data_IF_599374119824
#
_entry.id   IF_599374119824
#
_cell.length_a   1.000
_cell.length_b   1.000
_cell.length_c   1.000
_cell.angle_alpha   90.00
_cell.angle_beta   90.00
_cell.angle_gamma   90.00
#
_symmetry.space_group_name_H-M   'P 1'
#
loop_
_entity.id
_entity.type
_entity.pdbx_description
1 polymer ?
#
# COMPACT_ATOMS: atom_id res chain seq x y z
N UNK A 1 -14.35 7.87 12.49
CA UNK A 1 -14.81 8.59 13.08
C UNK A 1 -15.77 8.86 12.02
N UNK A 2 -16.72 8.64 12.53
CA UNK A 2 -18.21 8.79 11.83
C UNK A 2 -18.92 10.00 11.88
N UNK A 3 -19.01 10.94 11.00
CA UNK A 3 -19.55 11.92 11.06
C UNK A 3 -20.75 11.32 10.56
N UNK A 4 -21.69 11.31 11.80
CA UNK A 4 -23.48 11.40 11.30
C UNK A 4 -23.67 12.55 10.68
N UNK A 5 -24.58 12.51 9.60
CA UNK A 5 -25.25 14.03 8.96
C UNK A 5 -25.91 14.88 10.18
N UNK A 6 -26.35 15.90 9.91
CA UNK A 6 -26.49 16.83 11.07
C UNK A 6 -28.39 16.64 10.72
N UNK A 7 -29.22 16.14 11.97
CA UNK A 7 -30.03 15.75 12.38
C UNK A 7 -30.91 17.26 11.61
N UNK A 8 -31.90 17.13 11.01
CA UNK A 8 -32.68 18.57 10.79
C UNK A 8 -33.33 18.81 11.57
N UNK A 9 -32.78 20.03 12.55
CA UNK A 9 -33.89 20.65 13.53
C UNK A 9 -35.08 20.60 13.34
N UNK A 10 -35.74 20.07 13.95
CA UNK A 10 -37.28 19.56 13.94
C UNK A 10 -37.77 21.26 14.46
N UNK A 11 -38.01 22.57 13.88
CA UNK A 11 -38.89 23.28 14.37
C UNK A 11 -39.88 22.81 15.16
N UNK A 12 -40.50 23.88 16.18
CA UNK A 12 -41.83 23.29 16.74
C UNK A 12 -42.97 23.48 16.36
N UNK A 13 -43.72 22.54 16.18
CA UNK A 13 -45.07 22.65 15.55
C UNK A 13 -46.22 23.66 15.89
N UNK A 14 -45.96 24.82 16.17
CA UNK A 14 -47.42 25.50 16.01
C UNK A 14 -48.57 25.07 15.27
N UNK A 15 -49.24 24.25 15.88
CA UNK A 15 -50.70 23.82 15.73
C UNK A 15 -52.08 24.74 15.49
N UNK A 16 -51.15 25.67 13.99
CA UNK A 16 -52.47 26.50 13.98
C UNK A 16 -53.44 25.99 12.81
N UNK A 17 -54.58 25.64 13.36
CA UNK A 17 -55.84 24.86 13.04
C UNK A 17 -55.72 25.32 10.83
N UNK A 18 -55.34 24.61 9.98
CA UNK A 18 -55.27 25.40 8.95
C UNK A 18 -56.40 24.34 8.67
N UNK A 19 -57.47 25.11 7.86
CA UNK A 19 -58.24 24.08 7.05
C UNK A 19 -57.77 23.18 6.34
N UNK A 20 -59.00 21.92 6.30
CA UNK A 20 -58.87 20.36 5.59
C UNK A 20 -58.01 20.86 4.28
N UNK A 21 -58.45 21.42 3.13
CA UNK A 21 -57.74 22.11 1.97
C UNK A 21 -55.88 22.71 2.17
N UNK A 22 -56.02 23.26 3.17
CA UNK A 22 -54.40 24.02 3.46
C UNK A 22 -53.48 22.94 4.12
N UNK A 23 -53.79 21.93 4.62
CA UNK A 23 -53.23 20.68 4.99
C UNK A 23 -53.05 19.51 3.85
N UNK A 24 -54.44 19.50 2.91
CA UNK A 24 -53.64 18.65 1.75
C UNK A 24 -52.97 19.49 0.94
N UNK A 25 -52.61 20.89 0.84
CA UNK A 25 -51.81 21.22 0.08
C UNK A 25 -50.41 21.13 0.60
N UNK A 26 -50.26 21.53 2.04
CA UNK A 26 -49.03 21.19 2.96
C UNK A 26 -48.43 19.91 2.53
N UNK A 27 -48.90 18.59 2.85
CA UNK A 27 -49.01 16.89 2.39
C UNK A 27 -48.01 17.31 1.04
N UNK A 28 -49.39 17.82 0.26
CA UNK A 28 -48.43 17.40 -1.24
C UNK A 28 -47.25 18.14 -1.61
N UNK A 29 -47.17 19.50 -1.19
CA UNK A 29 -45.62 20.18 -1.01
C UNK A 29 -44.82 19.45 -0.83
N UNK A 30 -45.05 18.52 0.87
CA UNK A 30 -44.59 17.53 1.56
C UNK A 30 -44.18 16.11 0.68
N UNK A 31 -44.67 15.83 -0.03
CA UNK A 31 -44.59 14.63 -1.12
C UNK A 31 -43.26 14.74 -2.11
N UNK A 32 -43.71 16.22 -2.98
CA UNK A 32 -42.93 16.64 -3.70
C UNK A 32 -41.56 17.34 -3.56
N UNK A 33 -41.60 17.57 -2.26
CA UNK A 33 -40.10 17.89 -1.79
C UNK A 33 -39.89 16.21 -1.12
N UNK A 34 -40.22 15.37 -0.72
CA UNK A 34 -39.64 14.08 -0.62
C UNK A 34 -39.18 13.48 -2.13
N UNK A 35 -39.81 13.49 -2.58
CA UNK A 35 -39.32 12.81 -4.35
C UNK A 35 -38.43 13.84 -4.90
N UNK A 36 -38.34 15.01 -4.64
CA UNK A 36 -37.19 15.92 -5.27
C UNK A 36 -36.02 15.16 -4.51
N UNK A 37 -35.98 15.03 -3.65
CA UNK A 37 -35.16 14.67 -2.18
C UNK A 37 -34.62 12.78 -2.45
N UNK A 38 -35.72 11.68 -2.54
CA UNK A 38 -35.48 10.59 -3.29
C UNK A 38 -34.47 10.52 -4.64
N UNK A 39 -34.83 11.52 -5.62
CA UNK A 39 -34.73 11.52 -7.08
C UNK A 39 -32.79 12.01 -6.91
N UNK A 40 -33.14 13.10 -6.31
CA UNK A 40 -31.60 13.26 -5.63
C UNK A 40 -30.51 11.84 -5.51
N UNK A 41 -30.62 11.49 -4.20
CA UNK A 41 -30.18 10.55 -3.29
C UNK A 41 -30.38 9.22 -4.37
N UNK A 42 -30.88 8.99 -5.17
CA UNK A 42 -30.70 7.78 -6.09
C UNK A 42 -30.18 8.37 -7.38
N UNK A 43 -29.49 9.36 -7.61
CA UNK A 43 -28.71 10.32 -8.51
C UNK A 43 -27.05 9.78 -7.88
N UNK A 44 -27.06 10.50 -6.85
CA UNK A 44 -25.94 10.43 -5.96
C UNK A 44 -25.54 9.00 -5.58
N UNK A 45 -26.02 8.23 -5.34
CA UNK A 45 -25.65 6.77 -4.80
C UNK A 45 -25.43 6.26 -6.23
N UNK A 46 -26.23 6.42 -7.18
CA UNK A 46 -25.96 5.84 -8.65
C UNK A 46 -24.26 6.01 -8.88
N UNK A 47 -24.31 7.95 -8.61
CA UNK A 47 -22.68 8.11 -9.05
C UNK A 47 -21.68 7.28 -8.18
N UNK A 48 -21.91 7.58 -6.91
CA UNK A 48 -21.31 6.80 -6.43
C UNK A 48 -20.82 5.04 -6.57
N UNK A 49 -21.94 4.64 -7.19
CA UNK A 49 -21.79 3.24 -7.15
C UNK A 49 -21.40 3.24 -8.36
N UNK A 50 -21.25 3.86 -9.11
CA UNK A 50 -20.24 3.98 -10.69
C UNK A 50 -18.63 3.89 -10.33
N UNK A 51 -18.27 5.38 -9.80
CA UNK A 51 -17.16 5.75 -9.70
C UNK A 51 -16.66 4.67 -8.36
N UNK A 52 -17.24 3.75 -7.77
CA UNK A 52 -16.54 3.19 -6.45
C UNK A 52 -15.97 1.82 -7.26
N UNK A 53 -17.34 0.93 -8.21
CA UNK A 53 -16.89 0.21 -9.20
C UNK A 53 -15.82 0.42 -10.26
N UNK A 54 -15.76 1.51 -10.79
CA UNK A 54 -14.48 1.60 -11.80
C UNK A 54 -13.08 1.91 -11.09
N UNK A 55 -13.36 2.24 -9.72
CA UNK A 55 -12.20 2.35 -8.75
C UNK A 55 -11.50 0.97 -8.48
N UNK A 56 -12.42 0.19 -8.13
CA UNK A 56 -12.31 -1.46 -7.95
C UNK A 56 -11.67 -2.15 -9.26
N UNK A 57 -12.29 -2.22 -10.75
CA UNK A 57 -11.75 -2.47 -11.39
C UNK A 57 -10.24 -2.04 -12.02
N UNK A 58 -9.97 -0.79 -11.56
CA UNK A 58 -8.83 -0.09 -11.93
C UNK A 58 -7.88 -0.48 -10.79
N UNK A 59 -7.83 -0.86 -9.64
CA UNK A 59 -7.03 -1.59 -8.87
C UNK A 59 -6.97 -3.13 -8.87
N UNK A 60 -7.91 -4.09 -9.31
CA UNK A 60 -7.91 -5.74 -9.79
C UNK A 60 -7.05 -5.65 -10.93
N UNK A 61 -7.33 -4.79 -12.22
CA UNK A 61 -5.84 -4.58 -12.90
C UNK A 61 -4.94 -4.38 -12.53
N UNK A 62 -4.60 -3.33 -11.84
CA UNK A 62 -3.26 -3.42 -11.25
C UNK A 62 -2.76 -3.77 -10.31
N UNK A 63 -3.22 -5.12 -9.49
CA UNK A 63 -3.06 -6.08 -8.78
C UNK A 63 -3.00 -7.10 -9.82
N UNK A 64 -3.40 -7.85 -10.86
CA UNK A 64 -3.35 -8.74 -12.13
C UNK A 64 -1.65 -8.40 -12.32
N UNK A 65 -0.98 -6.91 -12.70
CA UNK A 65 -0.51 -6.53 -13.38
C UNK A 65 0.84 -6.81 -12.48
N UNK A 66 0.54 -6.51 -11.47
CA UNK A 66 1.82 -6.33 -10.30
C UNK A 66 2.16 -8.06 -9.78
N UNK A 67 1.17 -8.75 -9.69
CA UNK A 67 1.25 -10.28 -9.97
C UNK A 67 1.77 -10.63 -10.80
N UNK A 68 1.27 -10.60 -11.93
CA UNK A 68 2.40 -10.76 -13.68
C UNK A 68 3.57 -10.80 -13.40
N UNK A 69 4.34 -9.39 -12.62
CA UNK A 69 5.18 -8.94 -12.63
C UNK A 69 6.34 -9.58 -11.47
N UNK A 70 5.72 -9.76 -10.49
CA UNK A 70 6.16 -10.75 -9.29
C UNK A 70 6.45 -11.92 -9.98
N UNK A 71 5.38 -12.66 -10.78
CA UNK A 71 5.84 -14.55 -11.49
C UNK A 71 7.12 -14.09 -12.29
N UNK A 72 7.25 -13.24 -13.21
CA UNK A 72 8.01 -13.01 -14.04
C UNK A 72 9.48 -12.72 -13.85
N UNK A 73 9.74 -11.90 -12.09
CA UNK A 73 10.73 -11.44 -11.50
C UNK A 73 11.40 -13.06 -10.48
N UNK A 74 10.50 -13.82 -10.18
CA UNK A 74 10.63 -14.62 -9.64
C UNK A 74 11.42 -15.88 -10.53
N UNK A 75 10.62 -15.98 -11.63
CA UNK A 75 11.02 -16.62 -12.46
C UNK A 75 12.48 -16.46 -13.04
N UNK A 76 12.63 -15.18 -13.58
CA UNK A 76 14.29 -14.46 -13.63
C UNK A 76 15.56 -14.98 -12.83
N UNK A 77 14.97 -14.96 -11.07
CA UNK A 77 15.71 -15.28 -10.10
C UNK A 77 15.88 -16.61 -10.11
N UNK A 78 14.88 -17.49 -10.31
CA UNK A 78 15.21 -18.85 -10.39
C UNK A 78 16.35 -19.74 -10.98
N UNK A 79 15.73 -18.72 -13.13
CA UNK A 79 17.10 -18.59 -13.27
C UNK A 79 18.47 -18.19 -13.36
N UNK A 80 18.54 -17.06 -12.61
CA UNK A 80 19.79 -17.00 -12.39
C UNK A 80 20.57 -17.50 -11.48
N UNK A 81 19.55 -18.44 -10.03
CA UNK A 81 20.56 -19.52 -9.02
C UNK A 81 20.84 -20.22 -9.94
N UNK A 82 20.40 -21.03 -10.76
CA UNK A 82 20.42 -22.01 -11.45
C UNK A 82 21.88 -21.89 -12.59
N UNK A 83 21.96 -20.91 -13.15
CA UNK A 83 22.85 -20.15 -13.68
C UNK A 83 24.59 -20.16 -12.55
N UNK A 84 24.16 -19.81 -11.11
CA UNK A 84 24.94 -19.57 -10.46
C UNK A 84 25.43 -20.67 -9.75
N UNK A 85 24.48 -21.71 -9.83
CA UNK A 85 24.73 -23.19 -9.37
C UNK A 85 26.08 -23.91 -10.43
N UNK A 86 25.33 -24.15 -11.45
CA UNK A 86 26.44 -24.67 -12.36
C UNK A 86 27.35 -23.89 -13.01
N UNK A 87 27.60 -22.23 -12.73
CA UNK A 87 29.06 -21.81 -12.92
C UNK A 87 29.65 -22.41 -11.59
N UNK A 88 29.30 -22.39 -10.40
CA UNK A 88 29.94 -22.82 -8.90
C UNK A 88 30.50 -24.29 -9.41
N UNK A 89 29.72 -24.85 -9.86
CA UNK A 89 30.02 -26.77 -10.40
C UNK A 89 31.56 -26.48 -11.38
N UNK A 90 30.81 -25.87 -12.42
CA UNK A 90 32.08 -25.78 -13.69
C UNK A 90 33.22 -25.14 -12.92
N UNK A 91 33.44 -24.03 -11.84
CA UNK A 91 34.63 -23.58 -11.39
C UNK A 91 34.94 -24.56 -10.59
N UNK A 92 34.39 -25.08 -9.85
CA UNK A 92 35.00 -26.54 -8.99
C UNK A 92 35.87 -27.50 -9.70
N UNK A 93 35.04 -28.00 -10.69
CA UNK A 93 35.86 -28.82 -11.32
C UNK A 93 36.71 -28.49 -12.36
N UNK A 94 36.62 -27.23 -12.77
CA UNK A 94 38.27 -26.74 -13.22
C UNK A 94 39.33 -26.53 -12.53
N UNK A 95 39.38 -25.85 -11.44
CA UNK A 95 39.61 -25.47 -10.27
C UNK A 95 40.85 -27.12 -9.84
N UNK A 96 40.08 -28.18 -9.81
CA UNK A 96 40.73 -29.55 -9.41
C UNK A 96 42.07 -29.60 -10.54
N UNK A 97 41.77 -28.96 -11.96
CA UNK A 97 42.82 -28.83 -13.17
C UNK A 97 43.94 -27.78 -13.35
N UNK A 98 43.69 -27.07 -12.85
CA UNK A 98 44.05 -25.39 -12.75
C UNK A 98 45.63 -25.42 -12.25
N UNK A 99 46.78 -25.26 -13.20
CA UNK A 99 47.88 -24.60 -12.84
C UNK A 99 48.19 -23.26 -12.32
N UNK A 100 48.89 -23.01 -11.58
CA UNK A 100 48.80 -21.57 -10.56
C UNK A 100 48.54 -20.43 -11.17
N UNK A 101 49.07 -20.53 -12.49
CA UNK A 101 48.70 -19.76 -14.10
C UNK A 101 47.25 -18.86 -14.32
N UNK A 102 46.29 -20.07 -14.35
CA UNK A 102 44.89 -19.48 -14.19
C UNK A 102 44.11 -19.68 -13.41
N UNK A 103 44.66 -19.59 -12.18
CA UNK A 103 43.46 -19.31 -11.42
C UNK A 103 43.04 -18.19 -11.15
N UNK A 104 43.34 -16.90 -11.32
CA UNK A 104 43.49 -15.81 -11.40
C UNK A 104 42.03 -15.33 -12.25
N UNK A 105 42.23 -15.55 -13.96
CA UNK A 105 40.94 -15.38 -14.88
C UNK A 105 39.57 -16.22 -14.25
N UNK A 106 39.74 -17.54 -13.58
CA UNK A 106 39.06 -18.22 -13.25
C UNK A 106 37.90 -17.85 -12.20
N UNK A 107 39.15 -17.09 -11.17
CA UNK A 107 38.59 -16.32 -10.06
C UNK A 107 37.86 -14.96 -10.14
N UNK A 108 38.27 -14.40 -11.22
CA UNK A 108 37.39 -13.10 -11.82
C UNK A 108 36.39 -13.20 -13.28
N UNK A 109 36.31 -13.95 -13.34
CA UNK A 109 34.79 -14.96 -14.05
C UNK A 109 33.70 -15.21 -12.82
N UNK A 110 34.50 -16.17 -11.76
CA UNK A 110 33.40 -16.24 -10.70
C UNK A 110 33.01 -15.14 -10.14
N UNK A 111 34.08 -14.04 -9.80
CA UNK A 111 33.51 -13.25 -8.39
C UNK A 111 32.62 -11.76 -9.59
N UNK A 112 33.01 -11.99 -11.00
CA UNK A 112 31.76 -11.01 -11.82
C UNK A 112 30.49 -11.68 -12.01
N UNK A 113 30.78 -13.34 -11.70
CA UNK A 113 29.31 -13.81 -11.72
C UNK A 113 28.72 -13.19 -10.19
N UNK A 114 28.96 -13.36 -9.37
CA UNK A 114 28.45 -13.21 -8.37
C UNK A 114 27.89 -11.49 -8.10
N UNK A 115 28.73 -10.96 -8.93
CA UNK A 115 28.37 -9.11 -8.55
C UNK A 115 27.75 -8.88 -9.42
N UNK A 116 27.08 -9.68 -10.72
CA UNK A 116 25.71 -9.26 -11.49
C UNK A 116 24.95 -9.89 -10.63
N UNK A 117 24.21 -10.97 -9.80
CA UNK A 117 23.20 -11.51 -8.67
C UNK A 117 23.60 -10.09 -8.01
N UNK A 118 24.23 -9.72 -6.94
CA UNK A 118 24.16 -8.76 -6.19
C UNK A 118 23.80 -7.53 -6.81
N UNK A 119 24.03 -7.21 -8.26
CA UNK A 119 24.03 -5.84 -8.81
C UNK A 119 22.69 -5.55 -9.63
N UNK A 120 21.70 -7.03 -9.54
CA UNK A 120 20.43 -7.24 -9.94
C UNK A 120 19.33 -7.39 -8.90
N UNK A 121 20.24 -7.58 -7.33
CA UNK A 121 19.41 -7.45 -6.35
C UNK A 121 19.09 -6.18 -5.65
N UNK A 122 20.22 -4.99 -5.73
CA UNK A 122 20.39 -4.22 -5.30
C UNK A 122 18.98 -3.14 -6.47
N UNK A 123 19.67 -3.34 -7.61
CA UNK A 123 18.41 -2.62 -8.51
C UNK A 123 16.76 -3.39 -8.52
N UNK A 124 16.64 -4.43 -8.14
CA UNK A 124 15.44 -5.38 -7.95
C UNK A 124 14.71 -3.97 -6.55
N UNK A 125 15.41 -4.06 -5.03
CA UNK A 125 15.53 -3.52 -4.02
C UNK A 125 15.20 -1.87 -4.04
N UNK A 126 16.12 -1.08 -5.35
CA UNK A 126 16.18 0.30 -5.84
C UNK A 126 14.92 0.33 -6.32
N UNK A 127 14.45 0.07 -7.38
CA UNK A 127 12.87 -0.19 -8.13
C UNK A 127 11.78 -0.37 -6.98
N UNK A 128 12.27 -1.00 -5.91
CA UNK A 128 11.18 -1.49 -4.84
C UNK A 128 10.83 -0.03 -3.87
N UNK A 129 11.66 0.51 -4.23
CA UNK A 129 11.50 1.84 -3.03
C UNK A 129 11.50 3.57 -3.94
N UNK A 130 11.69 3.67 -5.30
CA UNK A 130 11.65 4.80 -5.67
C UNK A 130 9.68 5.13 -6.57
N UNK A 131 9.14 3.56 -6.42
CA UNK A 131 7.86 3.26 -6.36
C UNK A 131 6.11 3.29 -5.76
N UNK A 132 6.93 3.60 -4.29
CA UNK A 132 5.66 3.88 -3.31
C UNK A 132 5.15 2.01 -2.46
N UNK A 133 5.84 1.61 -3.03
CA UNK A 133 5.00 0.31 -3.14
C UNK A 133 5.74 -1.04 -1.83
N UNK A 134 7.05 -0.46 -1.59
CA UNK A 134 7.70 -0.81 -0.01
C UNK A 134 8.40 0.30 0.50
N UNK A 135 7.42 1.15 1.02
CA UNK A 135 8.23 1.84 2.60
C UNK A 135 8.34 0.24 3.31
N UNK A 136 9.56 0.45 3.40
CA UNK A 136 9.65 -0.77 4.84
C UNK A 136 8.73 -0.40 5.65
N UNK A 137 8.20 -1.17 5.20
CA UNK A 137 6.82 -2.11 6.91
C UNK A 137 7.35 -0.90 8.17
N UNK A 138 7.09 0.08 8.17
CA UNK A 138 6.67 0.68 9.80
C UNK A 138 5.79 -0.31 10.43
N UNK A 139 6.11 -0.73 11.45
CA UNK A 139 4.50 -1.74 11.96
C UNK A 139 3.91 -0.17 12.39
N UNK A 140 2.52 -0.72 11.94
CA UNK A 140 1.41 0.06 11.82
C UNK A 140 1.25 0.68 13.53
N UNK A 141 1.59 1.65 13.75
CA UNK A 141 1.45 2.84 14.72
C UNK A 141 0.53 3.58 14.46
N UNK A 142 -0.75 2.97 15.06
CA UNK A 142 -2.08 4.05 15.11
C UNK A 142 -1.80 5.40 14.73
N UNK A 143 -2.64 5.42 13.94
CA UNK A 143 -2.59 7.37 13.46
C UNK A 143 -3.99 7.15 14.86
N UNK A 144 -3.82 7.28 15.56
CA UNK A 144 -4.77 8.06 16.93
C UNK A 144 -4.07 9.08 17.33
N UNK A 145 -4.84 10.28 16.89
CA UNK A 145 -4.68 11.64 17.24
C UNK A 145 -4.81 11.41 19.21
N UNK A 146 -3.64 11.16 19.37
CA UNK A 146 -3.89 11.75 21.40
C UNK A 146 -2.32 11.85 21.14
N UNK A 147 -1.81 13.27 21.92
CA UNK A 147 -0.59 13.76 22.19
C UNK A 147 0.40 12.64 22.99
N UNK A 148 0.68 11.97 22.37
CA UNK A 148 1.83 11.02 23.24
C UNK A 148 2.73 11.54 22.73
N UNK A 149 3.37 11.88 23.75
CA UNK A 149 5.16 12.38 23.88
C UNK A 149 5.77 11.46 23.08
N UNK A 150 6.57 11.41 22.37
CA UNK A 150 7.82 9.67 22.39
C UNK A 150 8.91 9.86 23.37
N UNK A 151 9.24 8.35 23.98
CA UNK A 151 10.17 8.12 24.81
C UNK A 151 11.61 8.68 24.40
N UNK A 152 12.19 9.68 25.12
CA UNK A 152 13.32 10.68 25.02
C UNK A 152 14.14 9.18 24.73
N UNK A 153 14.54 9.41 23.33
CA UNK A 153 15.54 8.98 22.37
C UNK A 153 15.20 8.52 21.41
N UNK A 154 13.78 9.12 21.09
CA UNK A 154 12.93 8.41 19.67
C UNK A 154 12.97 10.03 19.27
N UNK A 155 12.81 10.15 17.68
CA UNK A 155 12.68 10.75 16.57
C UNK A 155 10.60 10.94 16.33
N UNK A 156 10.46 12.14 16.22
CA UNK A 156 8.79 12.57 16.09
C UNK A 156 8.25 10.91 15.04
N UNK A 157 8.80 10.83 14.45
CA UNK A 157 8.86 9.72 12.89
C UNK A 157 8.61 8.69 13.43
N UNK A 158 9.21 8.15 15.34
CA UNK A 158 9.22 6.86 15.72
C UNK A 158 10.33 5.89 15.61
N UNK A 159 11.36 6.74 15.20
CA UNK A 159 12.76 6.08 15.37
C UNK A 159 13.44 6.15 16.46
N UNK A 160 14.45 5.32 17.12
CA UNK A 160 15.48 5.61 17.93
C UNK A 160 16.56 6.26 17.04
N UNK A 161 17.03 7.62 17.89
CA UNK A 161 18.09 8.47 17.15
C UNK A 161 19.26 7.87 17.30
N UNK A 162 19.82 7.41 18.20
CA UNK A 162 21.41 6.35 18.42
C UNK A 162 21.21 5.20 16.69
N UNK A 163 20.45 4.47 16.76
CA UNK A 163 20.68 3.89 15.72
C UNK A 163 19.34 3.66 14.55
N UNK A 164 18.79 4.59 14.58
CA UNK A 164 18.03 4.92 13.40
C UNK A 164 16.93 4.16 12.83
N UNK A 165 16.38 3.19 13.85
CA UNK A 165 15.71 1.61 13.75
C UNK A 165 13.89 2.05 14.64
N UNK A 166 13.39 1.59 14.02
CA UNK A 166 11.66 1.62 14.13
C UNK A 166 11.18 1.18 16.15
N UNK A 167 11.00 1.98 16.45
CA UNK A 167 10.14 1.74 18.08
C UNK A 167 9.85 -0.18 17.45
N UNK A 168 10.28 -0.99 18.73
CA UNK A 168 10.80 -0.84 20.07
C UNK A 168 12.42 -1.13 19.48
N UNK A 169 13.67 -0.55 19.99
CA UNK A 169 15.11 -0.46 19.85
C UNK A 169 15.55 -1.59 20.27
N UNK A 170 15.82 -2.83 19.84
CA UNK A 170 16.42 -4.23 20.73
C UNK A 170 18.10 -3.61 21.14
N UNK A 171 18.62 -2.73 20.73
CA UNK A 171 20.00 -2.27 21.15
C UNK A 171 19.68 -1.12 22.70
N UNK A 172 18.89 -0.87 22.66
CA UNK A 172 18.48 0.51 23.31
C UNK A 172 17.54 0.10 24.91
N UNK A 173 17.22 -1.20 24.37
CA UNK A 173 16.29 -1.83 25.47
C UNK A 173 15.59 -1.01 26.41
N UNK A 174 14.66 0.08 25.37
CA UNK A 174 13.92 1.25 26.28
C UNK A 174 12.74 1.07 25.04
#
# INVERSE_FOLDING_TARGET
MSTKPPRPAQAPITTVPLGFAAQLRALSDHQSRLESRITSLEHENWSLKSNLSARIAALEARNAHLSSRRRKTVAQFLNLQSLHQDAGNAFHLRSQDIQEEDLEGILDVWAGSVNMVLNHHQRILGRGQGQGQFAPQAPMAMRQQMGWQYPMGYNEAGYCRAHGVAYWCRACGQ
#
